data_IF_832876971152
#
_entry.id   IF_832876971152
#
_cell.length_a   1.000
_cell.length_b   1.000
_cell.length_c   1.000
_cell.angle_alpha   90.00
_cell.angle_beta   90.00
_cell.angle_gamma   90.00
#
_symmetry.space_group_name_H-M   'P 1'
#
loop_
_entity.id
_entity.type
_entity.pdbx_description
1 polymer ?
#
# COMPACT_ATOMS: atom_id res chain seq x y z
N UNK A 1 8.14 -1.04 -1.07
CA UNK A 1 7.27 -1.34 -1.60
C UNK A 1 6.86 -0.62 -2.97
N UNK A 2 7.63 0.53 -3.62
CA UNK A 2 7.33 0.87 -4.87
C UNK A 2 8.21 0.03 -6.03
N UNK A 3 9.33 -0.45 -5.51
CA UNK A 3 10.34 -0.95 -6.21
C UNK A 3 10.04 -2.22 -6.95
N UNK A 4 8.61 -2.96 -6.92
CA UNK A 4 8.15 -4.16 -7.05
C UNK A 4 7.24 -4.12 -8.60
N UNK A 5 6.56 -3.19 -8.20
CA UNK A 5 5.56 -2.39 -9.28
C UNK A 5 6.29 -1.44 -10.85
N UNK A 6 7.62 -1.09 -10.38
CA UNK A 6 8.41 -0.93 -11.64
C UNK A 6 8.88 -1.75 -11.71
N UNK A 7 9.74 -2.66 -11.19
CA UNK A 7 10.27 -3.51 -11.57
C UNK A 7 9.08 -4.91 -12.45
N UNK A 8 8.80 -4.68 -13.79
CA UNK A 8 8.55 -5.61 -14.59
C UNK A 8 9.01 -7.28 -14.85
N UNK A 9 8.50 -7.75 -12.94
CA UNK A 9 9.11 -9.12 -13.29
C UNK A 9 8.52 -9.83 -13.40
N UNK A 10 6.88 -9.91 -13.41
CA UNK A 10 5.79 -10.67 -13.58
C UNK A 10 4.95 -10.00 -14.75
N UNK A 11 4.43 -11.24 -15.72
CA UNK A 11 3.85 -10.59 -16.91
C UNK A 11 2.25 -10.22 -15.89
N UNK A 12 1.66 -10.47 -14.80
CA UNK A 12 0.14 -9.76 -14.12
C UNK A 12 0.88 -10.13 -12.86
N UNK A 13 0.15 -9.44 -11.41
CA UNK A 13 0.49 -9.47 -10.40
C UNK A 13 1.38 -8.77 -9.58
N UNK A 14 2.26 -7.90 -9.97
CA UNK A 14 2.78 -7.11 -9.51
C UNK A 14 2.35 -6.16 -8.16
N UNK A 15 0.77 -5.69 -8.64
CA UNK A 15 0.19 -4.76 -7.26
C UNK A 15 -0.38 -5.78 -6.28
N UNK A 16 -0.91 -7.25 -6.52
CA UNK A 16 -1.04 -8.10 -5.44
C UNK A 16 0.40 -8.47 -4.55
N UNK A 17 1.46 -9.16 -5.03
CA UNK A 17 2.29 -9.17 -4.49
C UNK A 17 3.28 -8.69 -3.89
N UNK A 18 2.90 -6.79 -4.23
CA UNK A 18 3.12 -6.08 -3.91
C UNK A 18 2.71 -5.95 -2.12
N UNK A 19 1.36 -5.75 -2.48
CA UNK A 19 0.59 -5.69 -1.30
C UNK A 19 0.24 -6.48 -0.21
N UNK A 20 0.87 -8.00 -0.81
CA UNK A 20 1.49 -8.66 0.15
C UNK A 20 2.58 -8.95 0.97
N UNK A 21 3.58 -8.77 0.43
CA UNK A 21 4.76 -7.88 0.91
C UNK A 21 4.35 -6.51 1.84
N UNK A 22 3.78 -5.84 1.40
CA UNK A 22 3.48 -4.60 2.68
C UNK A 22 2.72 -5.44 4.12
N UNK A 23 1.50 -6.00 3.88
CA UNK A 23 1.15 -6.86 4.55
C UNK A 23 1.93 -7.78 5.50
N UNK A 24 2.75 -8.85 4.81
CA UNK A 24 4.03 -9.40 5.61
C UNK A 24 5.04 -8.77 6.24
N UNK A 25 5.36 -7.57 5.65
CA UNK A 25 6.56 -6.62 6.34
C UNK A 25 5.76 -6.05 7.84
N UNK A 26 4.07 -5.61 7.69
CA UNK A 26 3.70 -4.98 8.89
C UNK A 26 3.11 -5.84 9.79
N UNK A 27 2.85 -7.21 9.19
CA UNK A 27 2.81 -8.21 10.41
C UNK A 27 3.63 -8.60 11.19
N UNK A 28 4.73 -8.98 10.47
CA UNK A 28 6.21 -9.24 11.38
C UNK A 28 6.37 -7.98 11.94
N UNK A 29 5.94 -6.57 12.11
CA UNK A 29 6.27 -5.75 12.78
C UNK A 29 5.17 -5.62 13.89
N UNK A 30 4.03 -6.54 13.80
CA UNK A 30 3.27 -6.63 14.89
C UNK A 30 2.54 -5.37 14.24
N UNK A 31 2.06 -4.72 13.17
CA UNK A 31 1.49 -3.60 12.90
C UNK A 31 0.32 -4.41 12.36
N UNK A 32 -1.03 -4.09 12.38
CA UNK A 32 -2.35 -4.85 11.31
C UNK A 32 -1.82 -4.82 9.99
N UNK A 33 -2.50 -5.54 9.40
CA UNK A 33 -2.76 -5.78 7.90
C UNK A 33 -3.77 -4.48 7.25
N UNK A 34 -2.90 -4.12 6.41
CA UNK A 34 -4.02 -2.86 5.66
C UNK A 34 -4.87 -3.43 4.59
N UNK A 35 -6.34 -3.89 4.51
CA UNK A 35 -7.00 -4.31 3.25
C UNK A 35 -7.89 -2.65 2.47
N UNK A 36 -7.24 -2.70 1.58
CA UNK A 36 -7.40 -1.65 0.99
C UNK A 36 -9.02 -2.00 0.06
N UNK A 37 -10.06 -0.43 0.36
CA UNK A 37 -11.13 -1.26 -0.31
C UNK A 37 -11.40 -0.68 -1.89
N UNK A 38 -12.43 -1.53 -2.27
CA UNK A 38 -12.21 -1.05 -3.89
C UNK A 38 -12.67 0.33 -4.41
N UNK A 39 -13.73 1.01 -3.07
CA UNK A 39 -14.04 2.32 -3.48
C UNK A 39 -12.84 3.42 -3.84
N UNK A 40 -11.47 3.20 -2.61
CA UNK A 40 -10.77 4.08 -3.20
C UNK A 40 -9.47 3.44 -3.91
N UNK A 41 -9.68 2.45 -4.62
CA UNK A 41 -8.87 1.76 -5.54
C UNK A 41 -7.68 3.03 -5.95
N UNK A 42 -8.55 4.12 -6.63
CA UNK A 42 -8.24 5.05 -7.88
C UNK A 42 -7.56 5.95 -7.06
N UNK A 43 -7.32 6.43 -5.86
CA UNK A 43 -6.92 7.19 -5.11
C UNK A 43 -5.52 6.45 -4.38
N UNK A 44 -5.78 4.78 -4.32
CA UNK A 44 -4.52 4.17 -3.93
C UNK A 44 -3.57 4.48 -4.61
N UNK A 45 -3.77 4.22 -6.12
CA UNK A 45 -2.92 4.09 -7.30
C UNK A 45 -2.43 5.49 -7.54
N UNK A 46 -2.99 6.95 -7.54
CA UNK A 46 -2.46 8.11 -7.48
C UNK A 46 -1.84 8.23 -6.52
N UNK A 47 -1.70 8.13 -5.22
CA UNK A 47 -0.75 8.18 -4.01
C UNK A 47 0.43 7.69 -4.28
N UNK A 48 0.34 6.13 -4.76
CA UNK A 48 1.58 5.66 -4.79
C UNK A 48 2.28 5.92 -6.20
N UNK A 49 1.78 6.38 -7.23
CA UNK A 49 2.43 6.96 -8.19
C UNK A 49 2.83 8.01 -8.15
N UNK A 50 2.44 8.96 -7.12
CA UNK A 50 3.33 10.32 -6.58
C UNK A 50 4.40 9.80 -5.44
N UNK A 51 3.93 8.80 -5.07
CA UNK A 51 4.98 8.55 -4.06
C UNK A 51 6.48 8.03 -4.70
N UNK A 52 5.72 7.43 -5.78
CA UNK A 52 7.24 7.16 -6.29
C UNK A 52 7.96 8.01 -7.41
N UNK A 53 7.00 8.88 -8.28
CA UNK A 53 7.97 10.31 -8.77
C UNK A 53 8.26 10.60 -7.68
N UNK A 54 8.16 11.43 -6.62
CA UNK A 54 8.63 11.99 -5.90
C UNK A 54 9.31 11.47 -4.90
N UNK A 55 9.78 10.06 -4.76
CA UNK A 55 10.32 9.94 -4.01
C UNK A 55 10.03 9.67 -1.84
N UNK A 56 8.78 10.11 -2.19
CA UNK A 56 8.26 10.34 -0.83
C UNK A 56 7.48 9.31 -0.18
N UNK A 57 7.18 8.88 0.48
CA UNK A 57 5.98 7.59 1.18
C UNK A 57 5.46 7.86 1.95
N UNK A 58 5.15 9.23 2.56
CA UNK A 58 4.38 10.29 3.46
C UNK A 58 3.10 10.26 3.46
N UNK A 59 2.62 10.13 1.68
CA UNK A 59 1.43 10.49 1.52
C UNK A 59 0.66 8.95 1.40
N UNK A 60 1.86 8.00 1.18
CA UNK A 60 1.14 6.74 0.77
C UNK A 60 1.15 6.16 2.40
N UNK A 61 1.34 6.43 3.33
CA UNK A 61 1.84 6.21 4.70
C UNK A 61 0.86 6.65 5.30
N UNK A 62 -0.09 7.91 5.05
CA UNK A 62 -0.62 8.92 5.35
C UNK A 62 -2.31 8.13 5.05
N UNK A 63 -2.13 7.17 4.11
CA UNK A 63 -3.61 6.81 3.03
C UNK A 63 -4.15 5.90 3.62
N UNK A 64 -2.77 4.81 4.09
CA UNK A 64 -2.85 3.60 4.74
C UNK A 64 -3.16 3.65 6.51
N UNK A 65 -2.86 4.62 7.05
CA UNK A 65 -3.06 5.21 8.39
C UNK A 65 -4.73 5.56 8.50
N UNK A 66 -5.06 6.40 7.58
CA UNK A 66 -6.51 6.67 7.55
C UNK A 66 -7.58 5.29 7.39
N UNK A 67 -7.14 4.40 6.16
CA UNK A 67 -7.83 3.31 5.97
C UNK A 67 -8.10 2.38 7.42
N UNK A 68 -6.70 2.50 8.47
CA UNK A 68 -6.44 1.29 9.06
C UNK A 68 -7.89 2.25 10.00
N UNK A 69 -7.82 3.58 10.37
CA UNK A 69 -8.87 4.86 11.07
C UNK A 69 -9.91 4.02 11.19
N UNK A 70 -10.33 4.39 9.99
CA UNK A 70 -11.88 4.48 9.64
C UNK A 70 -12.29 2.65 9.30
N UNK A 71 -11.43 2.21 9.37
CA UNK A 71 -11.79 0.04 9.52
C UNK A 71 -12.31 0.17 11.21
N UNK A 72 -11.59 0.74 12.29
CA UNK A 72 -11.81 0.63 13.39
C UNK A 72 -10.77 -0.25 14.10
N UNK A 73 -9.62 -0.91 12.95
CA UNK A 73 -8.99 -2.08 13.39
C UNK A 73 -7.53 -0.76 14.33
N UNK A 74 -7.42 0.81 14.20
CA UNK A 74 -7.03 1.68 14.69
C UNK A 74 -7.78 2.71 15.79
N UNK A 75 -7.70 2.34 16.91
CA UNK A 75 -9.11 2.96 17.85
C UNK A 75 -10.22 3.10 17.61
#
# INVERSE_FOLDING_TARGET
MGFLQSLKKFVDGNGRTGRLLMNFILHKNNFPMVNIPNSIKHKYYEVLETAQINRDLRPLVKLLFNILKDSKILF
#
